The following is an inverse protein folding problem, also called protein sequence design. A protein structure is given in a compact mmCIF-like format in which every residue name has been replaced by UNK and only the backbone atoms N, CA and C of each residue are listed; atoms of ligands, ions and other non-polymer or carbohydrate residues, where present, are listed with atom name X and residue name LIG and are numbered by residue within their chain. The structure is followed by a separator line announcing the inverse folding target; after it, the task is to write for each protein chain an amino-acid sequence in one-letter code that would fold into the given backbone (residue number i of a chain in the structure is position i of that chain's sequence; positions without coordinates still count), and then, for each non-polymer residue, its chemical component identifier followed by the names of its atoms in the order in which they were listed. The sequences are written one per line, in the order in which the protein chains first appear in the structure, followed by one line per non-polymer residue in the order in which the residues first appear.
data_IF_300771247868
#
_entry.id   IF_300771247868
#
_cell.length_a   1.000
_cell.length_b   1.000
_cell.length_c   1.000
_cell.angle_alpha   90.00
_cell.angle_beta   90.00
_cell.angle_gamma   90.00
#
_symmetry.space_group_name_H-M   'P 1'
#
loop_
_entity.id
_entity.type
_entity.pdbx_description
1 polymer ?
#
# COMPACT_ATOMS: atom_id res chain seq x y z
N UNK A 1 68.35 34.02 -11.88
CA UNK A 1 68.64 32.82 -11.18
C UNK A 1 67.50 33.71 -9.76
N UNK A 2 67.51 34.60 -9.29
CA UNK A 2 66.46 35.67 -8.84
C UNK A 2 65.24 35.16 -9.29
N UNK A 3 64.39 35.31 -10.06
CA UNK A 3 63.25 35.49 -10.88
C UNK A 3 62.91 33.78 -10.85
N UNK A 4 63.46 32.59 -10.80
CA UNK A 4 62.87 31.40 -11.20
C UNK A 4 62.86 31.15 -9.49
N UNK A 5 63.59 31.42 -8.45
CA UNK A 5 63.35 31.33 -6.56
C UNK A 5 61.82 31.77 -6.58
N UNK A 6 61.45 32.84 -6.87
CA UNK A 6 60.02 33.88 -6.81
C UNK A 6 59.08 32.75 -7.76
N UNK A 7 58.94 32.37 -8.55
CA UNK A 7 58.22 31.39 -9.51
C UNK A 7 57.82 30.10 -8.33
N UNK A 8 58.75 29.65 -7.74
CA UNK A 8 58.93 28.42 -7.03
C UNK A 8 58.52 28.42 -5.86
N UNK A 9 58.76 29.95 -5.07
CA UNK A 9 58.05 30.20 -4.14
C UNK A 9 55.96 30.48 -4.31
N UNK A 10 56.01 30.96 -5.34
CA UNK A 10 54.65 31.29 -5.78
C UNK A 10 53.64 29.98 -6.04
N UNK A 11 54.35 29.11 -6.55
CA UNK A 11 53.98 27.86 -7.23
C UNK A 11 53.67 26.87 -5.77
N UNK A 12 54.51 26.94 -4.93
CA UNK A 12 54.84 26.46 -3.30
C UNK A 12 53.27 27.45 -2.65
N UNK A 13 53.47 28.41 -2.79
CA UNK A 13 52.17 28.92 -1.67
C UNK A 13 50.70 29.02 -2.21
N UNK A 14 50.40 28.91 -3.94
CA UNK A 14 49.55 28.19 -4.43
C UNK A 14 48.87 26.87 -4.03
N UNK A 15 49.88 25.84 -3.55
CA UNK A 15 49.82 24.38 -3.86
C UNK A 15 49.18 24.83 -2.23
N UNK A 16 50.06 25.19 -0.96
CA UNK A 16 49.90 25.26 0.29
C UNK A 16 47.91 25.96 0.38
N UNK A 17 48.10 26.79 -0.42
CA UNK A 17 46.11 27.40 -0.44
C UNK A 17 45.15 26.18 -0.98
N UNK A 18 45.58 25.67 -2.40
CA UNK A 18 44.95 24.60 -2.49
C UNK A 18 44.57 23.12 -1.80
N UNK A 19 45.77 23.04 -1.13
CA UNK A 19 45.73 22.24 0.07
C UNK A 19 44.83 22.56 1.23
N UNK A 20 45.09 23.96 1.71
CA UNK A 20 43.68 24.20 2.81
C UNK A 20 42.52 24.46 2.40
N UNK A 21 42.78 24.97 1.44
CA UNK A 21 41.01 24.93 0.74
C UNK A 21 40.41 23.68 0.56
N UNK A 22 41.11 22.24 0.09
CA UNK A 22 40.51 21.24 -0.04
C UNK A 22 40.17 20.59 1.61
N UNK A 23 41.22 20.97 2.40
CA UNK A 23 40.78 20.30 3.77
C UNK A 23 39.78 20.94 4.41
N UNK A 24 39.75 22.36 4.17
CA UNK A 24 38.05 23.39 4.84
C UNK A 24 37.19 22.50 3.88
N UNK A 25 36.92 22.43 2.54
CA UNK A 25 35.73 21.53 2.21
C UNK A 25 35.42 20.32 2.43
N UNK A 26 36.80 19.58 2.84
CA UNK A 26 36.49 18.10 3.78
C UNK A 26 36.19 18.01 5.24
N UNK A 27 36.49 19.38 5.93
CA UNK A 27 36.01 19.36 7.30
C UNK A 27 34.26 19.99 7.22
N UNK A 28 34.18 20.92 6.42
CA UNK A 28 32.64 21.32 5.77
C UNK A 28 31.89 20.56 5.70
N UNK A 29 32.13 19.36 4.63
CA UNK A 29 31.53 18.14 4.43
C UNK A 29 30.87 17.33 5.29
N UNK A 30 31.74 17.55 6.48
CA UNK A 30 31.10 16.96 7.77
C UNK A 30 30.42 17.62 8.87
N UNK A 31 29.42 18.12 8.50
CA UNK A 31 28.79 18.39 9.14
C UNK A 31 27.26 17.49 8.27
N UNK A 32 27.23 16.25 8.91
CA UNK A 32 25.84 15.51 8.93
C UNK A 32 25.11 16.60 9.06
N UNK A 33 24.26 16.92 8.17
CA UNK A 33 22.86 16.93 8.45
C UNK A 33 22.14 16.16 8.76
N UNK A 34 21.58 16.15 10.04
CA UNK A 34 21.33 15.35 10.67
C UNK A 34 20.12 14.69 10.15
N UNK A 35 20.43 13.51 8.94
CA UNK A 35 19.35 12.97 8.27
C UNK A 35 18.28 12.19 9.14
N UNK A 36 16.88 11.93 9.16
CA UNK A 36 15.68 11.56 10.32
C UNK A 36 15.66 9.95 9.16
N UNK A 37 16.27 8.78 10.22
CA UNK A 37 15.82 7.81 9.75
C UNK A 37 14.48 7.05 9.69
N UNK A 38 14.04 7.01 8.90
CA UNK A 38 12.22 6.30 8.62
C UNK A 38 12.55 5.14 8.09
N UNK A 39 11.30 3.88 9.19
CA UNK A 39 11.66 2.61 8.21
C UNK A 39 9.74 2.25 8.26
N UNK A 40 9.93 2.15 6.95
CA UNK A 40 8.57 1.84 6.00
C UNK A 40 8.19 0.18 6.63
N UNK A 41 7.49 -0.07 7.46
CA UNK A 41 7.03 -1.29 7.69
C UNK A 41 5.61 -1.59 6.89
N UNK A 42 6.00 -2.31 6.24
CA UNK A 42 4.79 -3.30 5.15
C UNK A 42 4.68 -4.53 4.95
N UNK A 43 3.58 -5.11 4.93
CA UNK A 43 4.26 -6.69 4.21
C UNK A 43 3.90 -6.67 2.80
N UNK A 44 4.85 -7.97 2.43
CA UNK A 44 5.59 -7.80 1.29
C UNK A 44 6.10 -6.62 0.82
N UNK A 45 6.91 -5.58 1.35
CA UNK A 45 7.51 -4.42 0.43
C UNK A 45 8.12 -4.91 -0.41
N UNK A 46 9.04 -6.07 -1.10
CA UNK A 46 8.81 -6.27 -2.13
C UNK A 46 7.97 -6.44 -3.67
N UNK A 47 6.50 -6.42 -3.17
CA UNK A 47 5.51 -6.41 -4.03
C UNK A 47 5.04 -5.17 -5.09
N UNK A 48 5.04 -5.61 -6.39
CA UNK A 48 4.72 -4.32 -7.42
C UNK A 48 3.78 -3.41 -6.93
N UNK A 49 2.47 -3.79 -6.06
CA UNK A 49 1.14 -2.99 -5.44
C UNK A 49 2.25 -1.93 -4.78
N UNK A 50 3.08 -1.53 -4.19
CA UNK A 50 4.05 -0.65 -3.57
C UNK A 50 4.39 0.23 -4.59
N UNK A 51 4.80 -0.39 -5.58
CA UNK A 51 5.55 0.56 -6.71
C UNK A 51 5.67 1.90 -6.69
N UNK A 52 4.34 2.66 -7.16
CA UNK A 52 4.13 3.95 -6.88
C UNK A 52 4.32 4.64 -5.54
N UNK A 53 3.80 3.89 -4.60
CA UNK A 53 3.47 4.47 -3.08
C UNK A 53 5.38 4.51 -2.92
N UNK A 54 6.11 3.48 -3.15
CA UNK A 54 7.37 4.05 -2.52
C UNK A 54 8.08 4.84 -3.44
N UNK A 55 7.79 5.24 -4.60
CA UNK A 55 8.17 6.59 -5.72
C UNK A 55 7.54 7.33 -5.15
N UNK A 56 6.48 7.70 -4.23
CA UNK A 56 6.06 9.11 -3.54
C UNK A 56 6.80 8.99 -2.45
N UNK A 57 7.07 8.20 -1.50
CA UNK A 57 8.18 8.32 -0.37
C UNK A 57 9.24 8.59 -0.47
N UNK A 58 9.89 7.87 -1.71
CA UNK A 58 10.96 7.87 -2.03
C UNK A 58 11.12 9.60 -2.55
N UNK A 59 10.63 9.96 -3.24
CA UNK A 59 10.67 11.61 -3.38
C UNK A 59 10.86 12.54 -2.61
N UNK A 60 9.67 12.13 -1.48
CA UNK A 60 9.26 13.08 -0.15
C UNK A 60 10.93 12.86 0.86
N UNK A 61 11.36 12.00 0.80
CA UNK A 61 12.85 11.73 1.37
C UNK A 61 14.08 12.27 0.57
N UNK A 62 13.95 12.73 -0.58
CA UNK A 62 14.99 13.56 -1.02
C UNK A 62 14.62 14.82 -1.21
N UNK A 63 13.69 15.19 -1.18
CA UNK A 63 13.16 16.38 -0.97
C UNK A 63 13.14 17.33 0.51
N UNK A 64 12.70 16.15 1.71
CA UNK A 64 12.83 16.47 3.13
C UNK A 64 14.45 15.80 3.99
N UNK A 65 15.79 15.39 2.67
CA UNK A 65 16.49 15.11 3.67
C UNK A 65 16.48 13.88 4.75
N UNK A 66 15.88 12.90 4.22
CA UNK A 66 15.24 11.54 5.09
C UNK A 66 16.19 10.30 4.28
N UNK A 67 16.53 9.61 5.50
CA UNK A 67 16.74 8.53 4.75
C UNK A 67 16.01 7.23 5.05
N UNK A 68 15.21 6.92 4.23
CA UNK A 68 14.41 5.84 4.46
C UNK A 68 15.05 4.19 4.73
N UNK A 69 14.45 3.27 5.36
CA UNK A 69 14.70 2.10 5.23
C UNK A 69 13.18 0.94 5.19
N UNK A 70 13.24 0.24 3.81
CA UNK A 70 12.16 -0.70 3.68
C UNK A 70 11.93 -1.98 4.69
N UNK A 71 11.37 -2.38 5.12
CA UNK A 71 11.20 -3.34 5.75
C UNK A 71 10.12 -4.56 5.30
N UNK A 72 10.72 -5.71 4.48
CA UNK A 72 10.12 -6.13 4.26
C UNK A 72 10.00 -7.45 5.30
N UNK A 73 8.64 -7.62 5.77
CA UNK A 73 7.87 -8.86 6.12
C UNK A 73 7.09 -9.96 5.63
N UNK A 74 7.20 -10.85 5.57
CA UNK A 74 6.04 -11.88 5.24
C UNK A 74 4.80 -11.63 6.04
N UNK A 75 4.15 -12.38 5.89
CA UNK A 75 2.70 -12.77 6.13
C UNK A 75 2.63 -12.42 7.46
N UNK A 76 2.39 -11.78 8.43
CA UNK A 76 2.14 -11.72 9.77
C UNK A 76 0.96 -12.42 10.49
N UNK A 77 0.88 -13.50 11.24
CA UNK A 77 0.14 -14.11 11.55
C UNK A 77 -0.63 -13.54 13.00
N UNK A 78 0.20 -12.91 13.79
CA UNK A 78 -0.40 -11.82 14.76
C UNK A 78 -0.20 -10.71 15.16
N UNK A 79 -1.24 -9.78 15.19
CA UNK A 79 -0.72 -8.40 15.79
C UNK A 79 0.77 -8.07 16.58
N UNK A 80 1.37 -9.01 17.43
CA UNK A 80 2.41 -9.52 18.08
C UNK A 80 3.25 -9.33 17.42
N UNK A 81 3.64 -10.05 16.31
CA UNK A 81 4.67 -10.46 15.36
C UNK A 81 4.94 -9.05 14.48
N UNK A 82 4.18 -8.39 14.20
CA UNK A 82 4.28 -7.44 13.49
C UNK A 82 4.61 -5.99 14.22
N UNK A 83 4.46 -5.59 15.70
CA UNK A 83 4.88 -4.83 16.29
C UNK A 83 6.07 -5.28 16.92
N UNK A 84 6.67 -6.74 17.01
CA UNK A 84 8.22 -7.12 17.45
C UNK A 84 9.54 -6.27 16.39
N UNK A 85 8.25 -6.64 15.02
CA UNK A 85 8.92 -6.26 13.51
C UNK A 85 9.43 -4.20 13.90
N UNK A 86 8.32 -3.56 14.32
CA UNK A 86 8.12 -2.28 14.44
C UNK A 86 9.43 -1.65 15.65
N UNK A 87 9.53 -2.47 16.96
CA UNK A 87 10.22 -2.06 18.03
C UNK A 87 11.41 -2.50 17.69
N UNK A 88 11.72 -3.28 16.98
CA UNK A 88 13.24 -3.78 16.37
C UNK A 88 13.24 -2.71 15.47
N UNK A 89 12.83 -2.20 14.52
CA UNK A 89 13.40 -1.08 14.23
C UNK A 89 13.63 0.18 14.65
N UNK A 90 13.10 0.36 15.37
CA UNK A 90 13.12 1.65 17.15
C UNK A 90 13.90 1.50 17.63
N UNK A 91 14.68 0.12 18.07
CA UNK A 91 15.46 -0.35 18.86
C UNK A 91 17.23 0.09 17.87
N UNK A 92 17.03 -0.10 16.79
CA UNK A 92 17.89 -0.03 15.72
C UNK A 92 18.10 1.50 15.11
N UNK A 93 17.45 2.51 15.93
CA UNK A 93 17.38 3.64 15.41
C UNK A 93 16.96 4.80 14.45
N UNK A 94 15.60 3.86 14.31
CA UNK A 94 14.98 4.83 13.46
C UNK A 94 14.39 5.79 14.48
N UNK A 95 13.83 6.95 13.73
CA UNK A 95 13.24 8.10 14.50
C UNK A 95 11.92 8.29 13.98
N UNK A 96 11.38 7.96 13.16
CA UNK A 96 9.67 7.58 12.88
C UNK A 96 9.59 6.67 12.22
N UNK A 97 8.59 6.14 11.92
CA UNK A 97 7.80 4.26 11.72
C UNK A 97 6.78 4.41 10.54
N UNK A 98 6.88 4.78 9.50
CA UNK A 98 5.45 4.63 8.33
C UNK A 98 4.79 2.90 8.56
N UNK A 99 3.61 2.75 9.19
CA UNK A 99 3.22 1.30 9.53
C UNK A 99 1.90 1.23 8.53
N UNK A 100 2.20 0.37 7.62
CA UNK A 100 0.95 -0.74 7.06
C UNK A 100 0.21 -1.91 8.20
N UNK A 101 -0.72 -1.75 9.17
CA UNK A 101 -0.91 -2.69 10.13
C UNK A 101 -2.09 -3.67 9.03
N UNK A 102 -1.81 -4.60 9.42
CA UNK A 102 -2.88 -6.14 9.23
C UNK A 102 -3.60 -6.60 9.93
N UNK A 103 -3.83 -6.01 10.84
CA UNK A 103 -4.79 -6.10 12.02
C UNK A 103 -5.21 -4.77 12.78
N UNK A 104 -6.13 -4.41 13.17
CA UNK A 104 -6.47 -3.14 13.93
C UNK A 104 -6.37 -3.86 15.87
N UNK A 105 -6.02 -4.27 15.85
CA UNK A 105 -5.65 -5.17 17.39
C UNK A 105 -4.40 -4.77 18.01
N UNK A 106 -3.76 -3.86 17.23
CA UNK A 106 -2.46 -3.42 18.09
C UNK A 106 -2.55 -2.00 18.90
N UNK A 107 -3.55 -1.29 19.56
CA UNK A 107 -3.91 0.11 19.60
C UNK A 107 -3.11 -0.18 21.12
N UNK A 108 -2.72 -0.33 21.94
CA UNK A 108 -2.15 -0.27 23.31
C UNK A 108 -0.91 -0.31 23.09
N UNK A 109 -0.19 -1.20 22.23
CA UNK A 109 1.39 -1.42 21.43
C UNK A 109 1.30 -0.10 20.86
N UNK A 110 0.56 0.50 20.29
CA UNK A 110 1.03 1.25 19.45
C UNK A 110 0.86 2.75 19.88
N UNK A 111 0.28 2.67 20.88
CA UNK A 111 0.43 3.68 22.50
C UNK A 111 1.43 3.66 22.73
N UNK A 112 2.16 3.04 23.41
CA UNK A 112 3.07 2.75 23.95
C UNK A 112 4.59 3.35 22.85
N UNK A 113 4.36 2.98 21.38
CA UNK A 113 5.17 3.07 20.57
C UNK A 113 5.87 4.41 20.43
N UNK A 114 4.19 5.51 20.17
CA UNK A 114 4.60 6.71 19.86
C UNK A 114 4.47 7.38 20.74
N UNK A 115 4.85 6.95 21.72
CA UNK A 115 5.85 7.35 22.78
C UNK A 115 6.94 7.76 23.16
N UNK A 116 7.86 6.93 22.32
CA UNK A 116 8.97 6.81 22.18
C UNK A 116 9.45 6.91 20.20
N UNK A 117 8.70 6.64 19.29
CA UNK A 117 8.99 7.18 18.11
C UNK A 117 7.93 7.93 17.34
N UNK A 118 8.02 9.05 15.88
CA UNK A 118 7.09 9.35 15.44
C UNK A 118 6.29 8.11 14.43
N UNK A 119 5.18 7.69 14.83
CA UNK A 119 4.54 7.10 13.85
C UNK A 119 3.26 7.41 13.34
N UNK A 120 3.23 6.84 11.71
CA UNK A 120 2.63 7.19 10.77
C UNK A 120 1.74 5.97 10.32
N UNK A 121 0.60 5.81 10.29
CA UNK A 121 -0.02 4.77 9.49
C UNK A 121 -0.54 4.98 8.02
N UNK A 122 -0.67 4.12 7.74
CA UNK A 122 -0.74 3.95 6.43
C UNK A 122 -1.77 3.04 6.00
N UNK A 123 -2.97 3.49 4.83
CA UNK A 123 -4.15 2.41 4.29
C UNK A 123 -5.06 2.21 5.30
N UNK A 124 -4.59 1.88 6.42
CA UNK A 124 -5.68 1.36 7.40
C UNK A 124 -5.73 1.99 8.56
N UNK A 125 -6.65 2.56 9.53
CA UNK A 125 -6.36 3.05 10.73
C UNK A 125 -6.72 1.81 11.92
N UNK A 126 -6.55 2.10 13.28
CA UNK A 126 -6.11 0.88 14.21
C UNK A 126 -7.70 1.24 15.31
N UNK A 127 -7.34 2.03 15.93
CA UNK A 127 -8.10 2.04 17.31
C UNK A 127 -9.08 3.84 16.77
N UNK A 128 -10.17 4.04 16.65
CA UNK A 128 -10.85 5.30 16.81
C UNK A 128 -10.14 6.02 17.74
N UNK A 129 -10.02 5.78 18.87
CA UNK A 129 -9.67 6.39 19.86
C UNK A 129 -7.75 6.84 20.08
N UNK A 130 -7.26 6.32 19.06
CA UNK A 130 -5.90 6.75 18.91
C UNK A 130 -5.64 7.78 18.30
N UNK A 131 -4.66 9.08 18.49
CA UNK A 131 -3.94 9.74 18.00
C UNK A 131 -2.97 9.87 17.25
N UNK A 132 -2.92 9.02 15.98
CA UNK A 132 -2.03 8.88 14.98
C UNK A 132 -2.20 9.97 14.04
N UNK A 133 -1.20 9.65 12.98
CA UNK A 133 -0.71 10.93 11.52
C UNK A 133 -1.46 9.14 10.72
N UNK A 134 -2.58 9.58 9.80
CA UNK A 134 -2.81 8.22 8.72
C UNK A 134 -3.13 9.06 7.64
N UNK A 135 -1.84 8.43 6.89
CA UNK A 135 -2.45 8.45 5.10
C UNK A 135 -2.82 7.43 4.62
N UNK A 136 -4.21 7.84 4.28
CA UNK A 136 -5.21 6.56 3.54
C UNK A 136 -5.91 7.32 2.43
N UNK A 137 -6.28 6.43 1.66
CA UNK A 137 -7.70 6.46 0.73
C UNK A 137 -8.96 6.82 1.61
N UNK A 138 -9.85 7.24 0.73
CA UNK A 138 -11.33 7.16 1.13
C UNK A 138 -12.23 5.90 1.02
N UNK A 139 -11.49 5.10 1.91
CA UNK A 139 -11.85 3.64 1.79
C UNK A 139 -13.28 3.17 1.70
N UNK A 140 -14.47 4.11 2.08
CA UNK A 140 -15.55 4.21 1.51
C UNK A 140 -16.15 5.13 0.44
N UNK A 141 -15.94 5.77 0.01
CA UNK A 141 -15.98 6.49 -1.36
C UNK A 141 -15.09 5.29 -2.41
N UNK A 142 -13.94 4.20 -2.11
CA UNK A 142 -13.63 3.41 -3.19
C UNK A 142 -14.60 2.31 -2.73
N UNK A 143 -14.84 1.68 -2.16
CA UNK A 143 -16.39 0.99 -2.13
C UNK A 143 -17.82 1.71 -2.76
N UNK A 144 -17.77 2.76 -2.68
CA UNK A 144 -19.21 3.69 -3.49
C UNK A 144 -18.75 3.21 -4.96
N UNK A 145 -17.34 4.09 -5.27
CA UNK A 145 -17.45 3.89 -6.75
C UNK A 145 -17.19 2.36 -7.24
N UNK A 146 -16.82 1.35 -6.54
CA UNK A 146 -17.01 0.08 -7.24
C UNK A 146 -18.84 -0.27 -7.63
N UNK A 147 -19.40 -0.16 -6.80
CA UNK A 147 -20.83 0.56 -6.80
C UNK A 147 -21.68 0.71 -8.03
N UNK A 148 -21.04 2.06 -7.99
CA UNK A 148 -21.57 3.09 -8.88
C UNK A 148 -20.83 2.78 -10.32
N UNK A 149 -19.93 2.09 -10.19
CA UNK A 149 -19.37 1.40 -11.36
C UNK A 149 -20.31 -0.11 -11.92
N UNK A 150 -20.82 -0.42 -11.02
CA UNK A 150 -21.36 -2.07 -11.38
C UNK A 150 -22.64 -1.21 -11.98
N UNK A 151 -23.58 -0.02 -10.54
CA UNK A 151 -24.80 0.65 -11.66
C UNK A 151 -24.65 1.16 -13.09
N UNK A 152 -23.97 1.87 -13.29
CA UNK A 152 -23.24 2.24 -14.33
C UNK A 152 -23.63 1.69 -15.52
N UNK A 153 -22.74 0.33 -15.50
CA UNK A 153 -22.96 -0.95 -16.48
C UNK A 153 -24.37 -1.58 -16.71
N UNK A 154 -24.67 -2.15 -15.26
CA UNK A 154 -25.85 -2.63 -15.75
C UNK A 154 -27.14 -1.94 -15.54
N UNK A 155 -27.33 -0.59 -15.10
CA UNK A 155 -28.54 0.02 -15.16
C UNK A 155 -29.85 -0.53 -14.99
N UNK A 156 -30.88 -0.68 -15.30
CA UNK A 156 -32.06 -1.02 -14.73
C UNK A 156 -32.16 -2.46 -14.85
N UNK A 157 -31.06 -3.12 -15.64
CA UNK A 157 -31.02 -4.41 -15.53
C UNK A 157 -30.44 -4.86 -13.97
N UNK A 158 -30.08 -4.61 -13.12
CA UNK A 158 -28.91 -4.56 -11.59
C UNK A 158 -29.86 -5.24 -10.98
N UNK A 159 -31.41 -4.89 -10.95
CA UNK A 159 -32.51 -5.69 -9.69
C UNK A 159 -32.61 -7.27 -10.29
N UNK A 160 -32.51 -7.85 -9.21
CA UNK A 160 -32.08 -9.57 -9.07
C UNK A 160 -30.57 -10.24 -9.55
N UNK A 161 -29.83 -9.66 -9.59
CA UNK A 161 -28.36 -9.70 -10.49
C UNK A 161 -27.77 -10.39 -8.98
N UNK A 162 -27.28 -11.57 -9.05
CA UNK A 162 -25.98 -12.05 -7.90
C UNK A 162 -24.87 -11.63 -7.36
N UNK A 163 -24.41 -11.11 -6.55
CA UNK A 163 -23.51 -10.27 -6.15
C UNK A 163 -22.63 -11.20 -5.36
N UNK A 164 -21.28 -11.43 -5.59
CA UNK A 164 -20.22 -12.02 -4.59
C UNK A 164 -19.61 -10.98 -3.79
N UNK A 165 -19.07 -10.69 -3.16
CA UNK A 165 -18.08 -9.51 -2.55
C UNK A 165 -16.76 -10.66 -1.69
N UNK A 166 -15.68 -10.17 -2.49
CA UNK A 166 -14.27 -11.19 -1.94
C UNK A 166 -13.50 -10.05 -1.37
N UNK A 167 -13.75 -9.98 0.27
CA UNK A 167 -13.08 -8.80 1.01
C UNK A 167 -11.63 -9.74 1.37
N UNK A 168 -10.22 -8.93 2.36
CA UNK A 168 -9.05 -9.52 2.43
C UNK A 168 -9.15 -10.02 3.75
N UNK A 169 -9.53 -8.88 5.28
CA UNK A 169 -9.91 -9.14 6.27
C UNK A 169 -10.71 -8.07 6.75
N UNK A 170 -11.71 -8.80 7.64
CA UNK A 170 -12.68 -7.75 8.31
C UNK A 170 -12.01 -6.81 9.55
N UNK A 171 -10.73 -7.50 9.97
CA UNK A 171 -10.00 -7.19 11.13
C UNK A 171 -8.95 -5.61 10.59
N UNK A 172 -9.02 -5.34 9.62
CA UNK A 172 -8.76 -4.20 8.77
C UNK A 172 -9.82 -3.35 8.34
N UNK A 173 -10.06 -2.29 9.48
CA UNK A 173 -10.71 -1.26 9.02
C UNK A 173 -11.03 -0.95 7.80
N UNK A 174 -9.56 -0.06 6.94
CA UNK A 174 -9.87 0.06 5.31
C UNK A 174 -11.47 -0.87 4.55
N UNK A 175 -11.12 -2.53 5.19
CA UNK A 175 -11.60 -3.03 4.22
C UNK A 175 -13.47 -3.49 5.04
N UNK A 176 -13.39 -2.96 6.32
CA UNK A 176 -15.11 -2.55 6.59
C UNK A 176 -15.33 -1.91 6.00
N UNK A 177 -14.81 -0.19 5.74
CA UNK A 177 -14.78 0.68 4.97
C UNK A 177 -15.37 0.64 3.48
N UNK A 178 -14.67 0.30 2.99
CA UNK A 178 -14.96 -0.65 1.14
C UNK A 178 -16.39 -1.41 1.54
N UNK A 179 -16.16 -2.05 1.91
CA UNK A 179 -17.35 -3.33 2.10
C UNK A 179 -18.65 -2.36 2.34
N UNK A 180 -18.82 -1.71 3.46
CA UNK A 180 -20.00 -0.74 3.63
C UNK A 180 -20.27 0.47 2.64
N UNK A 181 -19.04 0.95 2.02
CA UNK A 181 -19.19 1.23 0.52
C UNK A 181 -19.86 1.08 -0.62
N UNK A 182 -19.73 -0.20 -1.03
CA UNK A 182 -20.27 -1.41 -1.93
C UNK A 182 -21.49 -1.75 -1.28
N UNK A 183 -21.67 -1.93 -0.47
CA UNK A 183 -22.87 -2.42 0.61
C UNK A 183 -23.97 -1.21 0.31
N UNK A 184 -23.59 -0.23 1.12
CA UNK A 184 -24.60 1.22 0.69
C UNK A 184 -25.08 1.16 -0.58
N UNK A 185 -24.48 1.55 -1.87
CA UNK A 185 -24.31 1.72 -2.87
C UNK A 185 -24.89 0.89 -3.80
N UNK A 186 -24.59 -0.30 -3.18
CA UNK A 186 -25.65 -1.49 -3.71
C UNK A 186 -27.46 -1.91 -3.28
N UNK A 187 -27.39 -1.12 -1.88
CA UNK A 187 -28.88 -0.99 -1.04
C UNK A 187 -30.12 -0.85 -1.91
N UNK A 188 -29.65 0.00 -2.96
CA UNK A 188 -31.38 1.08 -3.50
C UNK A 188 -31.18 0.16 -4.81
N UNK A 189 -30.42 -0.72 -5.57
CA UNK A 189 -30.07 -0.75 -6.44
C UNK A 189 -30.98 -2.44 -7.30
N UNK A 190 -31.47 -3.01 -6.28
CA UNK A 190 -31.96 -4.40 -6.37
C UNK A 190 -31.59 -5.42 -6.46
N UNK A 191 -30.04 -5.51 -6.54
CA UNK A 191 -28.98 -6.15 -6.68
C UNK A 191 -29.17 -6.98 -5.08
N UNK A 192 -28.63 -8.56 -5.25
CA UNK A 192 -28.60 -9.32 -3.95
C UNK A 192 -27.21 -9.87 -4.20
N UNK A 193 -26.87 -9.33 -2.68
CA UNK A 193 -25.34 -10.25 -1.79
C UNK A 193 -25.87 -11.58 -1.84
N UNK A 194 -25.18 -12.51 -2.98
CA UNK A 194 -25.62 -13.27 -2.44
C UNK A 194 -24.48 -14.22 -1.53
N UNK A 195 -23.46 -14.06 -1.09
CA UNK A 195 -22.74 -14.24 -0.17
C UNK A 195 -21.22 -13.25 -0.02
N UNK A 196 -20.89 -13.14 0.96
CA UNK A 196 -19.55 -12.56 1.54
C UNK A 196 -18.67 -12.95 1.53
N UNK A 197 -17.04 -13.45 1.41
CA UNK A 197 -16.03 -14.12 1.53
C UNK A 197 -14.74 -13.26 2.21
N UNK A 198 -14.48 -13.61 3.60
CA UNK A 198 -13.23 -12.46 3.84
C UNK A 198 -12.00 -14.06 4.45
N UNK A 199 -11.07 -12.77 4.48
CA UNK A 199 -9.81 -13.82 4.85
C UNK A 199 -8.42 -13.18 3.51
N UNK A 200 -7.21 -13.55 3.85
CA UNK A 200 -6.31 -13.54 3.11
C UNK A 200 -6.64 -14.28 1.70
N UNK A 201 -6.19 -13.87 0.46
CA UNK A 201 -6.61 -14.58 -0.59
C UNK A 201 -6.31 -15.79 -0.82
N UNK A 202 -4.92 -16.44 -0.50
CA UNK A 202 -4.25 -17.55 -0.16
C UNK A 202 -5.43 -18.55 0.70
N UNK A 203 -5.75 -18.24 1.76
CA UNK A 203 -6.46 -18.65 2.58
C UNK A 203 -8.12 -19.07 2.34
N UNK A 204 -8.44 -18.07 1.85
CA UNK A 204 -10.07 -18.49 1.02
C UNK A 204 -9.85 -18.97 -0.20
N UNK A 205 -9.29 -19.11 -1.28
CA UNK A 205 -8.86 -19.92 -3.01
C UNK A 205 -9.93 -20.63 -2.35
N UNK A 206 -10.09 -21.80 -1.69
CA UNK A 206 -10.66 -23.13 -1.93
C UNK A 206 -11.88 -22.63 -1.81
N UNK A 207 -12.28 -22.03 -1.03
CA UNK A 207 -13.70 -21.68 -0.21
C UNK A 207 -14.58 -20.97 -1.24
N UNK A 208 -13.91 -19.83 -1.77
CA UNK A 208 -14.43 -18.68 -3.42
C UNK A 208 -14.58 -19.96 -4.54
N UNK A 209 -13.40 -20.79 -4.83
CA UNK A 209 -13.79 -21.98 -5.84
C UNK A 209 -14.97 -22.70 -5.85
N UNK A 210 -15.17 -23.44 -4.37
CA UNK A 210 -16.61 -24.03 -3.55
C UNK A 210 -17.48 -23.19 -4.02
N UNK A 211 -17.98 -21.90 -3.23
CA UNK A 211 -19.03 -20.84 -3.20
C UNK A 211 -19.06 -20.47 -4.96
N UNK A 212 -18.53 -20.04 -5.84
CA UNK A 212 -18.45 -20.00 -6.93
C UNK A 212 -19.11 -21.17 -7.83
N UNK A 213 -18.32 -22.30 -7.75
CA UNK A 213 -19.23 -23.85 -8.04
C UNK A 213 -21.03 -23.60 -7.70
N UNK A 214 -21.32 -23.89 -6.35
CA UNK A 214 -22.51 -23.89 -5.49
C UNK A 214 -23.48 -22.99 -5.80
N UNK A 215 -22.48 -21.60 -6.07
CA UNK A 215 -23.85 -20.65 -5.81
C UNK A 215 -23.36 -19.73 -6.99
N UNK A 216 -22.95 -19.54 -7.86
CA UNK A 216 -22.19 -18.63 -9.00
C UNK A 216 -23.16 -17.27 -9.27
N UNK A 217 -22.09 -16.12 -9.08
CA UNK A 217 -22.90 -14.90 -8.70
C UNK A 217 -22.98 -14.27 -10.37
N UNK A 218 -23.85 -13.23 -10.81
CA UNK A 218 -23.18 -12.83 -11.81
C UNK A 218 -22.41 -11.41 -12.24
N UNK A 219 -22.03 -11.25 -10.31
CA UNK A 219 -20.91 -9.72 -10.34
C UNK A 219 -20.17 -9.85 -9.26
N UNK A 220 -19.09 -10.03 -9.60
CA UNK A 220 -17.71 -10.12 -8.39
C UNK A 220 -17.24 -8.64 -8.36
N UNK A 221 -17.19 -8.87 -6.75
CA UNK A 221 -16.71 -7.38 -6.36
C UNK A 221 -15.24 -8.18 -5.47
N UNK A 222 -14.41 -7.23 -5.54
CA UNK A 222 -12.61 -8.08 -5.05
C UNK A 222 -12.35 -6.16 -4.09
N UNK A 223 -12.40 -5.88 -3.23
CA UNK A 223 -11.94 -5.40 -2.01
C UNK A 223 -10.33 -4.77 -2.20
N UNK A 224 -9.24 -6.20 -2.33
CA UNK A 224 -8.48 -5.88 -2.16
C UNK A 224 -7.24 -5.90 -3.28
N UNK A 225 -6.37 -5.95 -3.56
CA UNK A 225 -5.49 -5.92 -4.50
C UNK A 225 -5.44 -7.76 -4.69
N UNK A 226 -4.92 -8.61 -3.78
CA UNK A 226 -4.60 -10.07 -3.83
C UNK A 226 -6.04 -10.27 -4.29
N UNK A 227 -7.23 -10.12 -3.66
CA UNK A 227 -8.36 -10.53 -4.11
C UNK A 227 -9.01 -10.86 -5.45
N UNK A 228 -8.37 -9.33 -6.34
CA UNK A 228 -8.60 -8.78 -7.67
C UNK A 228 -8.24 -9.91 -8.39
N UNK A 229 -6.54 -9.75 -8.12
CA UNK A 229 -5.85 -10.70 -9.06
C UNK A 229 -6.42 -12.52 -8.74
N UNK A 230 -6.50 -13.06 -7.37
CA UNK A 230 -7.30 -14.39 -7.45
C UNK A 230 -8.46 -14.76 -7.80
N UNK A 231 -9.53 -13.46 -7.97
CA UNK A 231 -10.72 -13.55 -8.75
C UNK A 231 -10.14 -13.94 -10.38
N UNK A 232 -9.67 -13.43 -10.87
CA UNK A 232 -9.34 -13.32 -12.71
C UNK A 232 -8.34 -14.75 -12.58
N UNK A 233 -7.97 -14.81 -11.92
CA UNK A 233 -7.18 -16.02 -12.25
C UNK A 233 -8.08 -16.91 -12.07
N UNK A 234 -8.68 -17.23 -11.07
CA UNK A 234 -9.97 -18.23 -11.24
C UNK A 234 -10.82 -18.38 -12.60
N UNK A 235 -11.28 -17.33 -12.93
CA UNK A 235 -12.20 -17.35 -14.29
C UNK A 235 -11.27 -17.60 -15.41
N UNK A 236 -10.28 -16.65 -15.65
CA UNK A 236 -9.22 -16.96 -16.76
C UNK A 236 -8.61 -18.39 -16.47
N UNK A 237 -8.64 -19.00 -15.84
CA UNK A 237 -8.10 -20.55 -15.83
C UNK A 237 -8.76 -21.39 -16.47
N UNK A 238 -8.05 -22.34 -17.24
CA UNK A 238 -8.86 -23.54 -18.07
C UNK A 238 -9.58 -24.81 -17.06
N UNK A 239 -9.54 -24.83 -15.81
CA UNK A 239 -9.58 -25.88 -15.36
C UNK A 239 -10.74 -25.85 -14.85
N UNK A 240 -11.84 -24.87 -14.88
CA UNK A 240 -13.46 -25.19 -14.76
C UNK A 240 -14.59 -24.71 -16.33
N UNK A 241 -13.76 -24.81 -17.42
CA UNK A 241 -14.55 -24.23 -18.24
C UNK A 241 -15.46 -22.63 -17.92
N UNK A 242 -14.87 -22.22 -17.06
CA UNK A 242 -15.25 -20.76 -16.47
C UNK A 242 -15.12 -19.72 -17.51
N UNK A 243 -15.94 -19.21 -18.28
CA UNK A 243 -15.74 -17.73 -18.94
C UNK A 243 -16.08 -16.70 -18.29
N UNK A 244 -15.50 -15.58 -18.51
CA UNK A 244 -15.18 -14.35 -18.37
C UNK A 244 -16.36 -13.78 -18.63
N UNK A 245 -17.26 -14.47 -19.90
CA UNK A 245 -18.59 -14.10 -20.30
C UNK A 245 -19.47 -13.76 -19.33
N UNK A 246 -19.57 -14.92 -18.30
CA UNK A 246 -20.77 -15.37 -17.50
C UNK A 246 -20.45 -14.48 -15.96
N UNK A 247 -19.79 -13.80 -15.62
CA UNK A 247 -19.58 -12.65 -14.66
C UNK A 247 -18.83 -11.41 -15.00
N UNK A 248 -19.47 -10.37 -14.74
CA UNK A 248 -18.55 -9.33 -14.59
C UNK A 248 -17.54 -9.09 -13.34
N UNK A 249 -16.32 -8.62 -13.37
CA UNK A 249 -15.41 -8.55 -12.59
C UNK A 249 -14.91 -7.23 -11.91
N UNK A 250 -15.15 -6.83 -11.40
CA UNK A 250 -14.73 -5.51 -10.19
C UNK A 250 -13.81 -5.26 -9.47
N UNK A 251 -12.84 -4.40 -8.88
CA UNK A 251 -12.06 -4.54 -8.65
C UNK A 251 -10.98 -3.45 -8.03
N UNK A 252 -10.79 -3.52 -6.64
CA UNK A 252 -9.19 -2.48 -5.82
C UNK A 252 -7.70 -3.34 -6.60
N UNK A 253 -6.84 -2.49 -6.89
CA UNK A 253 -6.05 -2.61 -6.92
C UNK A 253 -4.80 -2.05 -8.01
N UNK A 254 -3.78 -1.58 -7.87
CA UNK A 254 -2.30 -1.18 -9.01
C UNK A 254 -1.27 -2.35 -9.36
N UNK A 255 -1.02 -3.55 -8.94
CA UNK A 255 -0.89 -4.15 -9.67
C UNK A 255 -0.38 -4.13 -10.82
N UNK A 256 0.85 -3.98 -11.20
CA UNK A 256 0.73 -4.45 -13.24
C UNK A 256 0.17 -5.61 -13.64
N UNK A 257 -0.25 -6.68 -12.35
CA UNK A 257 -0.94 -7.78 -13.18
C UNK A 257 -2.60 -7.57 -12.90
N UNK A 258 -3.03 -6.44 -12.32
CA UNK A 258 -4.28 -5.79 -12.53
C UNK A 258 -4.98 -4.86 -13.09
N UNK A 259 -3.74 -4.41 -14.09
CA UNK A 259 -3.52 -3.03 -15.12
C UNK A 259 -3.48 -4.04 -16.05
N UNK A 260 -3.13 -5.20 -16.37
CA UNK A 260 -3.21 -5.63 -17.65
C UNK A 260 -4.46 -6.93 -17.49
N UNK A 261 -5.21 -7.37 -16.51
CA UNK A 261 -6.43 -7.64 -16.66
C UNK A 261 -7.33 -6.74 -17.49
N UNK A 262 -7.47 -5.59 -17.08
CA UNK A 262 -8.04 -4.24 -17.14
C UNK A 262 -8.11 -3.86 -18.55
N UNK A 263 -6.56 -3.84 -18.99
CA UNK A 263 -6.48 -4.16 -20.23
C UNK A 263 -6.97 -5.01 -21.26
N UNK A 264 -7.12 -5.98 -20.89
CA UNK A 264 -7.39 -6.93 -21.39
C UNK A 264 -9.08 -7.13 -21.46
N UNK A 265 -9.56 -6.00 -20.87
CA UNK A 265 -11.19 -6.14 -20.84
C UNK A 265 -11.72 -7.63 -19.88
N UNK A 266 -11.01 -8.25 -18.89
CA UNK A 266 -11.15 -9.22 -17.79
C UNK A 266 -11.77 -8.37 -16.85
N UNK A 267 -11.95 -7.42 -16.38
CA UNK A 267 -11.75 -6.35 -15.29
C UNK A 267 -12.41 -5.36 -15.91
N UNK A 268 -14.50 -4.88 -15.80
CA UNK A 268 -14.91 -4.06 -15.94
C UNK A 268 -14.67 -2.39 -15.33
N UNK A 269 -13.89 -3.02 -14.13
CA UNK A 269 -13.18 -1.79 -13.62
C UNK A 269 -12.64 -1.72 -12.48
N UNK A 270 -11.31 -1.40 -12.57
CA UNK A 270 -10.65 -0.91 -11.31
C UNK A 270 -10.42 0.14 -10.77
N UNK A 271 -11.04 0.38 -9.28
CA UNK A 271 -10.64 1.42 -8.72
C UNK A 271 -9.41 1.36 -8.30
N UNK A 272 -8.35 2.43 -8.07
CA UNK A 272 -7.04 2.41 -7.89
C UNK A 272 -6.94 4.21 -6.70
N UNK A 273 -6.45 3.38 -5.42
CA UNK A 273 -6.05 4.88 -5.18
C UNK A 273 -4.79 5.96 -5.49
N UNK A 274 -4.76 7.05 -5.39
CA UNK A 274 -3.51 7.57 -5.70
C UNK A 274 -2.12 7.66 -4.75
N UNK A 275 -1.55 6.41 -5.08
CA UNK A 275 -0.60 5.73 -4.03
C UNK A 275 0.51 6.75 -4.00
N UNK A 276 0.97 7.58 -4.98
CA UNK A 276 2.44 8.49 -5.09
C UNK A 276 1.70 9.27 -4.41
N UNK A 277 1.07 10.12 -4.19
CA UNK A 277 0.24 10.94 -3.68
C UNK A 277 0.24 10.70 -2.24
N UNK A 278 -0.44 9.21 -1.92
CA UNK A 278 -0.28 8.90 -0.30
C UNK A 278 1.29 8.53 0.27
N UNK A 279 2.40 8.46 -0.79
CA UNK A 279 3.79 8.40 -0.48
C UNK A 279 4.28 9.42 -0.27
N UNK A 280 3.73 10.52 -1.11
CA UNK A 280 4.66 11.66 -0.97
C UNK A 280 4.49 12.72 0.02
N UNK A 281 3.09 12.48 0.53
CA UNK A 281 2.52 13.23 2.02
C UNK A 281 3.26 12.88 3.20
#
# INVERSE_FOLDING_TARGET
MKKNRLYFGMLILMLVAVIIWAFYNMLNVGKQETSYRVSVVVENSNSDRWTSLRQGLEQAARDYNISLSFVSTGSFSTAMEEMDVVKKQVTNGANGIILQMNTDHAGQELEDLSGQTAVLLLETDVDPEGVYALVAPDNEEMGAALAQAVQSDFGDDLAGKRVGILACSQSQRSMQQRYTGVSQGLRESGAVVEWSLEGKAESIKDAFYTLEQDKPVDILIALGNDETEMMVDFFAGDELGWRLDRCSLYGVGSSEKNVYYLDKGWIQTLVVPNEFNMGYQ
#
